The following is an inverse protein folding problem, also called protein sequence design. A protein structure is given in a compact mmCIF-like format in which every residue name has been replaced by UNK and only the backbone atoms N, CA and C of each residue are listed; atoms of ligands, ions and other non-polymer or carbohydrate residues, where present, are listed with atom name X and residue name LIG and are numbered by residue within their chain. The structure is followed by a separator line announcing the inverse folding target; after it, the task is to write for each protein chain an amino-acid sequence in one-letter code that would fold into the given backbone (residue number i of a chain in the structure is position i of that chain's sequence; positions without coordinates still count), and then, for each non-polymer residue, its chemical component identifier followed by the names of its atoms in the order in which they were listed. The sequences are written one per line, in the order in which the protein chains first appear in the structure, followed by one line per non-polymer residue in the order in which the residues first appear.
data_IF_967245328485
#
_entry.id   IF_967245328485
#
_cell.length_a   1.000
_cell.length_b   1.000
_cell.length_c   1.000
_cell.angle_alpha   90.00
_cell.angle_beta   90.00
_cell.angle_gamma   90.00
#
_symmetry.space_group_name_H-M   'P 1'
#
loop_
_entity.id
_entity.type
_entity.pdbx_description
1 polymer ?
#
# COMPACT_ATOMS: atom_id res chain seq x y z
N UNK A 1 -20.28 -27.66 26.27
CA UNK A 1 -18.85 -28.56 26.46
C UNK A 1 -18.52 -29.43 25.39
N UNK A 2 -19.76 -29.81 23.94
CA UNK A 2 -19.44 -29.82 23.20
C UNK A 2 -18.51 -29.49 21.93
N UNK A 3 -19.44 -27.84 22.06
CA UNK A 3 -18.96 -27.01 21.31
C UNK A 3 -17.04 -26.73 21.54
N UNK A 4 -16.69 -26.66 22.98
CA UNK A 4 -15.53 -26.76 23.10
C UNK A 4 -14.21 -27.71 23.32
N UNK A 5 -15.01 -29.11 23.12
CA UNK A 5 -14.19 -30.23 22.38
C UNK A 5 -14.36 -30.02 20.95
N UNK A 6 -15.18 -29.58 19.81
CA UNK A 6 -14.75 -29.68 18.49
C UNK A 6 -13.69 -28.78 18.39
N UNK A 7 -13.82 -27.21 19.12
CA UNK A 7 -12.21 -26.10 19.00
C UNK A 7 -11.48 -27.18 19.21
N UNK A 8 -11.06 -27.84 20.23
CA UNK A 8 -9.63 -28.17 20.84
C UNK A 8 -8.97 -29.76 19.38
N UNK A 9 -10.11 -30.13 18.47
CA UNK A 9 -10.07 -31.15 17.44
C UNK A 9 -9.43 -29.96 16.31
N UNK A 10 -10.25 -29.15 15.98
CA UNK A 10 -9.91 -28.03 14.82
C UNK A 10 -8.41 -27.25 14.96
N UNK A 11 -8.08 -26.86 16.32
CA UNK A 11 -6.41 -26.83 16.50
C UNK A 11 -5.50 -27.39 16.35
N UNK A 12 -5.46 -28.97 16.06
CA UNK A 12 -4.61 -29.71 15.86
C UNK A 12 -3.29 -29.60 14.38
N UNK A 13 -4.30 -28.91 14.04
CA UNK A 13 -3.91 -29.17 12.48
C UNK A 13 -3.12 -27.72 11.45
N UNK A 14 -3.44 -26.86 12.33
CA UNK A 14 -2.18 -25.45 11.75
C UNK A 14 -1.10 -25.68 12.62
N UNK A 15 -0.03 -25.40 11.64
CA UNK A 15 1.46 -25.36 12.32
C UNK A 15 1.83 -24.22 11.73
N UNK A 16 2.75 -23.62 12.86
CA UNK A 16 3.65 -22.37 12.76
C UNK A 16 4.83 -22.63 12.14
N UNK A 17 4.82 -21.95 11.41
CA UNK A 17 5.97 -22.22 10.40
C UNK A 17 7.40 -21.74 11.03
N UNK A 18 8.41 -23.24 11.75
CA UNK A 18 9.53 -22.46 12.23
C UNK A 18 10.27 -22.43 10.99
N UNK A 19 11.58 -21.18 11.42
CA UNK A 19 12.58 -21.08 9.85
C UNK A 19 13.70 -22.28 10.56
N UNK A 20 14.06 -23.36 9.90
CA UNK A 20 15.36 -23.68 10.05
C UNK A 20 16.34 -23.94 9.41
N UNK A 21 17.66 -23.14 9.87
CA UNK A 21 18.46 -23.04 8.75
C UNK A 21 18.83 -24.82 8.50
N UNK A 22 19.35 -24.41 7.03
CA UNK A 22 19.51 -25.53 6.17
C UNK A 22 18.61 -25.77 4.94
N UNK A 23 19.26 -26.74 3.80
CA UNK A 23 18.77 -26.75 2.52
C UNK A 23 17.22 -27.77 2.61
N UNK A 24 16.17 -27.31 1.96
CA UNK A 24 14.73 -27.93 2.15
C UNK A 24 14.89 -30.16 1.27
N UNK A 25 14.49 -30.16 2.23
CA UNK A 25 14.45 -31.95 1.38
C UNK A 25 12.95 -31.69 0.19
N UNK A 26 13.80 -32.72 -0.98
CA UNK A 26 12.68 -32.88 -1.94
C UNK A 26 11.82 -34.11 -1.79
N UNK A 27 11.71 -34.16 -0.50
CA UNK A 27 10.41 -35.09 -0.54
C UNK A 27 8.79 -34.64 -0.89
N UNK A 28 8.41 -34.89 -1.43
CA UNK A 28 6.43 -34.44 -1.91
C UNK A 28 5.74 -34.96 -0.46
N UNK A 29 5.28 -34.06 0.63
CA UNK A 29 4.43 -33.80 1.60
C UNK A 29 3.57 -33.24 1.58
N UNK A 30 2.49 -32.86 0.85
CA UNK A 30 2.45 -31.32 0.03
C UNK A 30 1.93 -30.22 1.94
N UNK A 31 1.79 -28.98 1.42
CA UNK A 31 0.81 -28.20 2.46
C UNK A 31 0.14 -27.41 2.14
N UNK A 32 -1.03 -26.61 2.54
CA UNK A 32 -1.43 -25.57 2.09
C UNK A 32 -0.86 -23.90 2.92
N UNK A 33 -0.03 -23.60 2.34
CA UNK A 33 0.46 -22.58 3.15
C UNK A 33 -0.64 -21.21 2.98
N UNK A 34 -0.56 -20.28 3.94
CA UNK A 34 -1.47 -19.04 3.45
C UNK A 34 -0.20 -17.71 3.50
N UNK A 35 -0.15 -17.24 2.07
CA UNK A 35 0.60 -16.55 1.53
C UNK A 35 -0.07 -15.06 2.68
N UNK A 36 1.07 -14.29 3.58
CA UNK A 36 0.47 -13.18 4.27
C UNK A 36 0.01 -11.74 3.37
N UNK A 37 1.19 -12.14 2.48
CA UNK A 37 1.28 -10.94 1.62
C UNK A 37 0.45 -10.31 0.51
N UNK A 38 -0.32 -11.54 0.04
CA UNK A 38 -1.59 -11.63 -0.90
C UNK A 38 -2.79 -12.19 -1.01
N UNK A 39 -2.59 -13.14 0.74
CA UNK A 39 -4.18 -13.38 1.26
C UNK A 39 -4.52 -14.87 0.05
N UNK A 40 -3.55 -15.43 -0.49
CA UNK A 40 -3.59 -16.32 -1.14
C UNK A 40 -3.41 -17.39 -0.57
N UNK A 41 -3.87 -18.63 -0.98
CA UNK A 41 -3.53 -20.32 -0.31
C UNK A 41 -2.87 -20.87 -1.29
N UNK A 42 -1.50 -21.40 -1.46
CA UNK A 42 -0.58 -22.02 -2.52
C UNK A 42 -0.35 -23.48 -1.43
N UNK A 43 -0.30 -24.34 -2.88
CA UNK A 43 0.19 -25.82 -2.05
C UNK A 43 1.98 -25.69 -2.28
N UNK A 44 2.51 -25.93 -1.19
CA UNK A 44 3.98 -26.24 -1.34
C UNK A 44 4.44 -27.73 -0.72
N UNK A 45 5.40 -28.17 -2.14
CA UNK A 45 5.98 -29.92 -1.61
C UNK A 45 5.87 -30.27 -0.36
N UNK A 46 6.60 -29.22 0.84
CA UNK A 46 6.36 -29.59 1.84
C UNK A 46 6.78 -28.24 2.89
N UNK A 47 6.30 -28.62 4.29
CA UNK A 47 6.51 -27.41 5.28
C UNK A 47 7.88 -26.89 4.84
N UNK A 48 8.86 -27.40 4.83
CA UNK A 48 9.93 -26.77 4.97
C UNK A 48 10.16 -25.52 3.97
N UNK A 49 9.54 -25.92 2.27
CA UNK A 49 9.56 -25.26 1.15
C UNK A 49 8.50 -24.11 1.61
N UNK A 50 7.50 -24.46 1.84
CA UNK A 50 5.72 -23.20 2.56
C UNK A 50 7.35 -22.40 3.59
N UNK A 51 7.63 -22.92 4.85
CA UNK A 51 8.15 -21.68 5.82
C UNK A 51 9.38 -21.27 5.21
N UNK A 52 10.07 -21.39 4.04
CA UNK A 52 10.99 -20.60 3.50
C UNK A 52 11.00 -19.29 2.38
N UNK A 53 9.54 -19.62 2.07
CA UNK A 53 8.80 -18.61 1.17
C UNK A 53 8.55 -17.30 2.42
N UNK A 54 9.27 -16.29 2.04
CA UNK A 54 9.26 -15.30 2.99
C UNK A 54 7.89 -14.59 3.50
N UNK A 55 6.93 -15.34 3.07
CA UNK A 55 5.41 -14.43 3.01
C UNK A 55 4.98 -15.75 3.88
N UNK A 56 5.27 -16.51 4.04
CA UNK A 56 4.12 -18.67 5.29
C UNK A 56 4.31 -18.14 6.52
N UNK A 57 3.15 -18.06 6.93
CA UNK A 57 3.25 -17.65 8.88
C UNK A 57 3.44 -19.25 9.09
N UNK A 58 1.96 -19.54 8.67
CA UNK A 58 1.47 -20.91 8.85
C UNK A 58 0.46 -21.62 7.69
N UNK A 59 0.95 -23.06 8.11
CA UNK A 59 0.35 -24.10 6.92
C UNK A 59 -0.49 -25.45 7.65
N UNK A 60 -1.20 -25.79 6.71
CA UNK A 60 -1.95 -27.19 7.03
C UNK A 60 -1.65 -27.95 6.16
N UNK A 61 -1.37 -29.13 6.72
CA UNK A 61 -0.70 -30.34 6.14
C UNK A 61 -1.41 -30.59 4.96
N UNK A 62 -1.15 -30.97 3.67
CA UNK A 62 -1.84 -31.50 2.56
C UNK A 62 -2.08 -30.08 1.01
N UNK A 63 -2.53 -30.76 -0.20
CA UNK A 63 -2.67 -29.73 -0.81
C UNK A 63 -3.92 -28.78 -0.67
N UNK A 64 -3.92 -27.22 -1.32
CA UNK A 64 -4.80 -26.73 -1.33
C UNK A 64 -5.82 -26.51 -1.89
N UNK A 65 -6.69 -27.95 -2.09
CA UNK A 65 -7.73 -28.28 -2.85
C UNK A 65 -8.54 -27.40 -2.89
N UNK A 66 -8.72 -26.37 -4.54
CA UNK A 66 -10.24 -25.86 -4.24
C UNK A 66 -11.24 -26.37 -4.88
N UNK A 67 -12.29 -25.89 -3.63
CA UNK A 67 -13.73 -26.80 -3.66
C UNK A 67 -14.63 -25.83 -4.94
N UNK A 68 -13.78 -25.44 -5.78
CA UNK A 68 -14.91 -25.08 -6.89
C UNK A 68 -15.67 -25.46 -8.45
N UNK A 69 -15.43 -27.09 -8.19
CA UNK A 69 -16.09 -27.57 -9.47
C UNK A 69 -17.18 -28.41 -8.70
N UNK A 70 -18.31 -27.89 -8.04
CA UNK A 70 -19.66 -28.67 -7.84
C UNK A 70 -20.52 -27.23 -7.60
N UNK A 71 -20.28 -26.19 -7.73
CA UNK A 71 -21.67 -25.13 -8.06
C UNK A 71 -21.67 -24.17 -9.94
N UNK A 72 -21.69 -24.57 -10.70
CA UNK A 72 -22.18 -24.52 -11.67
C UNK A 72 -23.74 -24.58 -12.39
N UNK A 73 -24.21 -23.33 -11.87
CA UNK A 73 -25.67 -23.27 -11.96
C UNK A 73 -25.64 -22.25 -13.38
N UNK A 74 -26.19 -22.94 -14.58
CA UNK A 74 -26.63 -22.58 -15.77
C UNK A 74 -27.51 -21.24 -15.87
N UNK A 75 -26.93 -20.16 -16.20
CA UNK A 75 -27.87 -18.71 -16.71
C UNK A 75 -27.59 -18.30 -17.96
N UNK A 76 -29.04 -18.26 -18.95
CA UNK A 76 -29.06 -17.74 -20.46
C UNK A 76 -28.25 -16.64 -20.87
N UNK A 77 -27.21 -16.56 -21.88
CA UNK A 77 -26.67 -15.12 -22.74
C UNK A 77 -28.31 -14.72 -23.38
N UNK A 78 -28.58 -13.75 -23.48
CA UNK A 78 -29.43 -13.23 -24.87
C UNK A 78 -28.54 -11.89 -25.18
N UNK A 79 -28.66 -12.21 -26.48
CA UNK A 79 -27.81 -11.04 -27.26
C UNK A 79 -28.89 -10.05 -27.97
N UNK A 80 -28.75 -8.71 -28.26
CA UNK A 80 -29.08 -7.88 -28.93
C UNK A 80 -28.13 -6.96 -29.21
N UNK A 81 -27.74 -6.54 -30.94
CA UNK A 81 -26.55 -5.40 -30.73
C UNK A 81 -27.36 -4.25 -31.61
N UNK A 82 -26.64 -2.78 -31.20
CA UNK A 82 -27.53 -2.01 -32.25
C UNK A 82 -25.96 -1.03 -32.32
N UNK A 83 -25.47 -1.17 -33.73
CA UNK A 83 -24.60 -0.49 -33.98
C UNK A 83 -23.98 1.09 -34.13
N UNK A 84 -23.82 2.23 -33.84
CA UNK A 84 -23.51 3.82 -33.76
C UNK A 84 -21.84 3.94 -34.16
N UNK A 85 -21.56 4.68 -35.20
CA UNK A 85 -20.20 5.12 -35.36
C UNK A 85 -20.14 5.87 -34.52
N UNK A 86 -19.25 5.64 -33.13
CA UNK A 86 -18.69 6.69 -32.16
C UNK A 86 -17.17 7.04 -33.16
N UNK A 87 -16.82 8.27 -33.06
CA UNK A 87 -15.38 8.39 -33.61
C UNK A 87 -14.16 7.32 -32.78
N UNK A 88 -13.51 6.86 -33.28
CA UNK A 88 -12.95 5.49 -33.04
C UNK A 88 -11.88 6.36 -31.61
N UNK A 89 -11.84 6.45 -30.45
CA UNK A 89 -11.11 6.89 -29.13
C UNK A 89 -10.00 6.04 -30.13
N UNK A 90 -8.88 6.54 -30.29
CA UNK A 90 -7.84 5.80 -30.40
C UNK A 90 -6.98 6.01 -29.19
N UNK A 91 -6.82 4.76 -27.89
CA UNK A 91 -6.16 4.74 -27.30
C UNK A 91 -4.44 5.64 -27.03
N UNK A 92 -5.26 6.74 -26.46
CA UNK A 92 -4.40 7.49 -26.37
C UNK A 92 -3.14 7.51 -25.51
N UNK A 93 -2.01 7.01 -26.24
CA UNK A 93 -0.37 6.93 -25.14
C UNK A 93 -0.32 8.23 -24.71
N UNK A 94 -1.11 8.78 -23.55
CA UNK A 94 -0.88 9.84 -22.62
C UNK A 94 0.48 9.94 -21.85
N UNK A 95 1.61 9.76 -22.92
CA UNK A 95 2.75 9.78 -21.98
C UNK A 95 3.40 11.20 -22.33
N UNK A 96 2.21 12.01 -22.74
CA UNK A 96 2.80 13.46 -22.71
C UNK A 96 1.50 14.44 -22.10
N UNK A 97 2.45 14.97 -21.10
CA UNK A 97 1.14 16.00 -19.76
C UNK A 97 2.03 17.61 -20.63
N UNK A 98 0.96 18.59 -20.73
CA UNK A 98 1.25 19.73 -21.10
C UNK A 98 0.91 20.75 -19.95
N UNK A 99 1.47 21.89 -19.67
CA UNK A 99 1.63 22.70 -18.23
C UNK A 99 1.09 23.99 -19.03
N UNK A 100 0.11 24.38 -18.23
CA UNK A 100 -0.63 25.59 -18.01
C UNK A 100 0.26 26.56 -17.93
N UNK A 101 0.31 27.84 -19.12
CA UNK A 101 1.04 28.78 -18.81
C UNK A 101 0.89 29.64 -18.23
N UNK A 102 1.09 30.66 -17.55
CA UNK A 102 0.93 31.84 -17.07
C UNK A 102 1.22 32.89 -17.87
N UNK A 103 0.21 33.96 -18.29
CA UNK A 103 -0.61 34.69 -17.99
C UNK A 103 -1.88 33.51 -18.08
N UNK A 104 -3.38 32.76 -17.29
CA UNK A 104 -4.26 32.08 -17.70
C UNK A 104 -5.09 32.81 -18.88
N UNK A 105 -5.59 31.99 -19.82
CA UNK A 105 -6.58 32.12 -20.32
C UNK A 105 -7.79 33.16 -19.93
N UNK A 106 -8.12 34.23 -20.79
CA UNK A 106 -9.40 34.53 -19.87
C UNK A 106 -10.95 34.18 -20.85
N UNK A 107 -10.51 34.16 -22.33
CA UNK A 107 -11.53 33.25 -22.90
C UNK A 107 -10.59 32.35 -23.67
N UNK A 108 -11.82 31.23 -23.76
CA UNK A 108 -11.75 29.69 -24.29
C UNK A 108 -12.12 29.78 -25.43
N UNK A 109 -11.98 29.50 -27.12
CA UNK A 109 -12.95 28.82 -27.59
C UNK A 109 -13.33 27.65 -27.34
N UNK A 110 -15.09 27.07 -28.14
CA UNK A 110 -15.41 25.88 -28.27
C UNK A 110 -15.33 25.16 -28.89
N UNK A 111 -13.90 24.65 -29.18
CA UNK A 111 -13.38 23.65 -30.06
C UNK A 111 -13.21 22.78 -29.06
N UNK A 112 -14.22 21.49 -29.26
CA UNK A 112 -14.28 20.34 -28.21
C UNK A 112 -12.66 19.15 -28.50
N UNK A 113 -11.68 19.17 -27.42
CA UNK A 113 -10.76 18.47 -27.14
C UNK A 113 -10.97 17.87 -25.79
N UNK A 114 -11.63 16.61 -25.59
CA UNK A 114 -11.63 16.21 -24.58
C UNK A 114 -10.35 15.93 -23.79
N UNK A 115 -10.05 16.95 -22.44
CA UNK A 115 -8.61 17.24 -21.98
C UNK A 115 -9.06 17.00 -20.21
N UNK A 116 -8.08 16.07 -19.95
CA UNK A 116 -8.09 15.89 -18.79
C UNK A 116 -6.78 16.95 -17.88
N UNK A 117 -7.54 17.49 -16.98
CA UNK A 117 -6.63 18.35 -15.80
C UNK A 117 -5.70 17.68 -14.74
N UNK A 118 -5.02 17.67 -14.36
CA UNK A 118 -4.22 17.79 -13.26
C UNK A 118 -4.29 18.60 -12.52
N UNK A 119 -4.41 18.44 -11.15
CA UNK A 119 -4.41 19.67 -10.01
C UNK A 119 -2.65 19.60 -9.57
N UNK A 120 -2.42 20.97 -9.18
CA UNK A 120 -1.43 21.17 -8.56
C UNK A 120 -0.90 20.25 -7.67
N UNK A 121 0.03 19.93 -7.27
CA UNK A 121 1.20 18.83 -5.63
C UNK A 121 0.60 19.92 -4.37
N UNK A 122 -0.02 20.63 -4.93
CA UNK A 122 -0.07 21.80 -3.38
C UNK A 122 -1.83 21.36 -3.23
N UNK A 123 -2.65 20.90 -4.01
CA UNK A 123 -3.92 20.32 -3.56
C UNK A 123 -3.53 18.88 -3.17
N UNK A 124 -4.45 19.14 -2.00
CA UNK A 124 -4.13 17.67 -1.24
C UNK A 124 -5.98 16.61 -1.80
N UNK A 125 -4.99 16.25 -2.82
CA UNK A 125 -5.50 15.38 -3.89
C UNK A 125 -5.17 14.10 -3.96
N UNK A 126 -5.57 12.74 -3.74
CA UNK A 126 -5.08 11.47 -4.28
C UNK A 126 -5.43 10.57 -5.23
N UNK A 127 -4.90 10.10 -6.44
CA UNK A 127 -5.15 9.28 -7.25
C UNK A 127 -6.13 9.95 -8.25
N UNK A 128 -7.42 9.35 -8.83
CA UNK A 128 -8.10 9.48 -9.74
C UNK A 128 -9.08 11.26 -8.97
N UNK A 129 -9.07 11.66 -7.77
CA UNK A 129 -9.41 12.36 -7.05
C UNK A 129 -8.42 13.98 -7.49
N UNK A 130 -7.02 13.72 -8.70
CA UNK A 130 -6.73 14.60 -8.67
C UNK A 130 -6.83 15.07 -9.95
N UNK A 131 -7.70 14.35 -10.76
CA UNK A 131 -7.89 14.63 -12.28
C UNK A 131 -9.81 15.45 -12.33
N UNK A 132 -9.57 16.06 -13.28
CA UNK A 132 -10.76 17.06 -13.72
C UNK A 132 -11.21 16.90 -15.31
N UNK A 133 -12.22 16.33 -15.57
CA UNK A 133 -12.15 16.10 -17.24
C UNK A 133 -12.99 17.46 -17.99
N UNK A 134 -12.33 17.87 -18.97
CA UNK A 134 -12.88 19.31 -19.16
C UNK A 134 -12.75 19.36 -21.32
N UNK A 135 -13.83 19.99 -21.48
CA UNK A 135 -14.21 20.12 -23.15
C UNK A 135 -12.82 20.22 -23.79
N UNK A 136 -12.13 21.17 -23.43
CA UNK A 136 -10.65 21.53 -24.17
C UNK A 136 -9.75 21.70 -22.73
N UNK A 137 -8.41 22.00 -23.27
CA UNK A 137 -6.70 22.25 -22.77
C UNK A 137 -7.09 23.95 -22.46
N UNK A 138 -8.31 24.95 -22.70
CA UNK A 138 -8.52 26.18 -22.51
C UNK A 138 -9.20 26.56 -21.20
N UNK A 139 -10.11 25.38 -21.47
CA UNK A 139 -10.94 25.77 -19.88
C UNK A 139 -10.33 24.76 -19.13
N UNK A 140 -9.73 23.77 -19.24
CA UNK A 140 -8.92 23.12 -17.99
C UNK A 140 -7.49 24.35 -17.54
N UNK A 141 -6.96 25.16 -18.64
CA UNK A 141 -5.71 25.81 -17.75
C UNK A 141 -6.55 27.10 -17.24
N UNK A 142 -7.95 27.51 -17.96
CA UNK A 142 -8.14 28.88 -17.14
C UNK A 142 -8.74 28.48 -15.57
N UNK A 143 -9.04 27.25 -15.37
CA UNK A 143 -9.09 26.92 -13.80
C UNK A 143 -7.96 26.89 -13.06
N UNK A 144 -7.41 28.12 -12.29
CA UNK A 144 -6.59 27.93 -11.92
C UNK A 144 -5.80 26.99 -10.41
N UNK A 145 -6.80 26.07 -10.48
CA UNK A 145 -6.71 24.43 -9.80
C UNK A 145 -5.59 23.84 -10.48
N UNK A 146 -5.99 23.85 -11.85
CA UNK A 146 -5.46 22.82 -12.80
C UNK A 146 -4.19 23.38 -12.83
N UNK A 147 -2.96 22.48 -12.95
CA UNK A 147 -1.32 23.00 -12.60
C UNK A 147 -1.17 22.05 -14.42
N UNK A 148 -1.64 21.18 -14.93
CA UNK A 148 -1.39 20.64 -16.12
C UNK A 148 -2.06 20.02 -16.51
N UNK A 149 -2.21 19.30 -17.87
CA UNK A 149 -3.29 18.58 -18.59
C UNK A 149 -2.59 17.77 -19.31
N UNK A 150 -3.52 16.42 -19.93
CA UNK A 150 -3.41 15.86 -21.15
C UNK A 150 -4.60 15.50 -22.32
N UNK A 151 -4.34 15.55 -23.42
CA UNK A 151 -5.31 15.26 -24.18
C UNK A 151 -5.94 13.52 -23.83
N UNK A 152 -7.06 13.86 -23.60
CA UNK A 152 -8.42 11.94 -23.95
C UNK A 152 -8.64 12.31 -21.96
N UNK A 153 -9.49 11.18 -22.31
CA UNK A 153 -10.39 11.31 -20.27
C UNK A 153 -9.89 11.01 -19.59
N UNK A 154 -9.80 11.69 -18.43
CA UNK A 154 -9.48 10.90 -17.19
C UNK A 154 -9.17 9.57 -16.70
N UNK A 155 -10.39 9.10 -17.33
CA UNK A 155 -10.35 7.54 -17.16
C UNK A 155 -9.31 6.75 -17.21
N UNK A 156 -8.33 7.12 -18.91
CA UNK A 156 -7.65 6.37 -19.22
C UNK A 156 -5.87 7.25 -18.37
N UNK A 157 -6.34 7.80 -17.36
CA UNK A 157 -4.80 7.95 -16.93
C UNK A 157 -4.58 6.88 -15.99
N UNK A 158 -3.43 6.26 -16.18
CA UNK A 158 -2.70 5.42 -15.53
C UNK A 158 -1.51 5.83 -14.76
N UNK A 159 -1.69 6.41 -13.42
CA UNK A 159 -0.29 7.32 -13.01
C UNK A 159 0.72 6.34 -13.23
N UNK A 160 1.75 7.04 -13.97
CA UNK A 160 2.94 7.08 -14.29
C UNK A 160 3.64 5.70 -12.96
N UNK A 161 4.23 4.98 -12.41
CA UNK A 161 4.51 4.69 -11.26
C UNK A 161 6.02 5.55 -10.72
N UNK A 162 5.87 6.23 -9.55
CA UNK A 162 6.82 7.24 -8.79
C UNK A 162 8.41 6.62 -9.77
N UNK A 163 9.48 7.45 -10.36
CA UNK A 163 10.57 7.37 -10.36
C UNK A 163 11.43 6.51 -9.35
N UNK A 164 11.78 5.44 -8.51
CA UNK A 164 12.97 5.14 -7.90
C UNK A 164 14.05 5.82 -8.08
N UNK A 165 14.53 6.57 -7.21
CA UNK A 165 15.72 7.17 -7.60
C UNK A 165 17.02 6.34 -6.42
N UNK A 166 17.81 5.16 -6.85
CA UNK A 166 19.12 4.30 -5.91
C UNK A 166 19.94 5.29 -5.72
N UNK A 167 20.17 5.34 -4.75
CA UNK A 167 21.34 6.08 -4.09
C UNK A 167 22.58 5.39 -4.34
N UNK A 168 23.49 6.21 -5.02
CA UNK A 168 24.77 5.63 -4.96
C UNK A 168 25.82 5.92 -3.91
N UNK A 169 26.73 5.15 -3.77
CA UNK A 169 27.48 4.47 -2.70
C UNK A 169 28.15 5.61 -2.92
N UNK A 170 28.73 6.26 -4.30
CA UNK A 170 30.27 6.87 -4.02
C UNK A 170 30.03 8.63 -3.89
N UNK A 171 28.75 8.59 -3.68
CA UNK A 171 28.07 10.44 -3.35
C UNK A 171 28.14 10.48 -2.39
N UNK A 172 29.36 10.05 -1.40
CA UNK A 172 29.47 10.96 0.24
C UNK A 172 30.40 12.02 -0.10
N UNK A 173 29.93 13.34 0.40
CA UNK A 173 30.25 14.13 1.05
C UNK A 173 29.47 15.44 0.47
N UNK A 174 28.66 15.67 1.69
CA UNK A 174 28.01 17.11 2.33
C UNK A 174 27.24 17.47 0.85
N UNK A 175 25.77 17.07 1.47
CA UNK A 175 24.27 17.72 1.06
C UNK A 175 24.26 19.34 1.32
N UNK A 176 24.57 20.10 0.80
CA UNK A 176 24.21 21.33 0.47
C UNK A 176 22.01 21.54 0.86
N UNK A 177 21.76 21.89 1.85
CA UNK A 177 20.62 21.91 1.64
C UNK A 177 20.14 23.28 1.29
N UNK A 178 20.01 22.98 0.03
CA UNK A 178 19.47 24.07 -0.85
C UNK A 178 18.30 23.92 -1.72
N UNK A 179 17.37 22.88 -1.34
CA UNK A 179 16.35 22.44 -2.08
C UNK A 179 15.71 21.69 -0.75
N UNK A 180 14.82 22.60 -0.56
CA UNK A 180 13.66 21.60 0.46
C UNK A 180 12.39 21.37 -0.37
N UNK A 181 12.85 19.59 -0.70
CA UNK A 181 11.85 18.75 -1.54
C UNK A 181 11.72 17.44 -0.90
N UNK A 182 10.45 17.72 -0.38
CA UNK A 182 9.97 16.14 0.62
C UNK A 182 10.09 14.85 -0.24
N UNK A 183 11.00 14.07 0.37
CA UNK A 183 11.41 12.83 -0.33
C UNK A 183 10.93 11.74 1.10
N UNK A 184 10.79 10.34 0.10
CA UNK A 184 10.97 9.31 0.76
C UNK A 184 11.86 8.14 0.44
N UNK A 185 12.51 7.94 1.29
CA UNK A 185 13.65 7.26 1.44
C UNK A 185 12.86 5.47 1.36
N UNK A 186 13.58 4.26 0.77
CA UNK A 186 13.10 3.30 0.93
C UNK A 186 14.13 2.48 1.98
N UNK A 187 14.48 1.59 2.86
CA UNK A 187 15.19 1.18 3.56
C UNK A 187 15.25 -0.17 2.94
N UNK A 188 16.56 -0.47 3.74
CA UNK A 188 17.34 -1.99 3.08
C UNK A 188 15.96 -2.86 3.53
N UNK A 189 15.98 -4.19 3.02
CA UNK A 189 15.62 -5.44 3.42
C UNK A 189 15.70 -5.81 4.47
N UNK A 190 16.44 -5.18 5.16
CA UNK A 190 16.86 -5.77 6.38
C UNK A 190 16.36 -5.04 7.92
N UNK A 191 15.83 -4.04 7.23
CA UNK A 191 15.05 -3.33 8.26
C UNK A 191 13.71 -3.92 8.62
N UNK A 192 13.48 -3.78 9.78
CA UNK A 192 12.25 -4.42 10.39
C UNK A 192 10.97 -3.14 10.59
N UNK A 193 10.21 -3.26 9.94
CA UNK A 193 8.92 -2.25 9.75
C UNK A 193 7.44 -3.47 9.86
N UNK A 194 6.42 -2.87 10.48
CA UNK A 194 5.12 -3.54 10.51
C UNK A 194 4.93 -3.90 8.52
N UNK A 195 4.81 -2.35 7.59
CA UNK A 195 4.79 -2.58 6.21
C UNK A 195 5.29 -2.51 5.54
N UNK A 196 5.99 -3.40 4.68
CA UNK A 196 6.99 -3.49 3.84
C UNK A 196 6.15 -3.01 2.65
N UNK A 197 6.58 -2.20 1.45
CA UNK A 197 8.29 -1.54 2.05
C UNK A 197 7.92 -0.54 3.08
N UNK A 198 9.43 -0.66 3.92
CA UNK A 198 9.58 0.18 4.92
C UNK A 198 10.17 1.54 4.10
N UNK A 199 9.25 2.44 4.92
CA UNK A 199 9.51 3.94 4.10
C UNK A 199 10.11 4.69 5.45
N UNK A 200 10.82 6.39 5.11
CA UNK A 200 11.12 6.74 5.60
C UNK A 200 11.37 8.55 4.96
N UNK A 201 10.60 9.75 5.73
CA UNK A 201 10.48 10.57 5.04
C UNK A 201 11.89 11.48 5.31
N UNK A 202 12.21 12.36 4.58
CA UNK A 202 13.25 13.21 4.31
C UNK A 202 12.82 14.68 3.89
N UNK A 203 13.60 15.45 4.27
CA UNK A 203 13.65 17.03 3.45
C UNK A 203 14.38 17.60 2.10
N UNK A 204 15.29 17.03 1.57
CA UNK A 204 15.86 16.58 0.51
C UNK A 204 16.09 15.85 -0.29
N UNK A 205 16.82 15.39 -1.36
CA UNK A 205 16.76 14.49 -2.26
C UNK A 205 18.41 13.73 -1.26
N UNK A 206 18.85 14.54 -0.66
CA UNK A 206 20.22 14.21 -0.67
C UNK A 206 20.29 13.33 0.66
N UNK A 207 19.46 13.63 1.75
CA UNK A 207 19.67 12.99 3.33
C UNK A 207 19.46 11.42 3.04
N UNK A 208 18.46 10.92 2.35
CA UNK A 208 18.16 9.46 2.37
C UNK A 208 19.65 9.12 2.04
N UNK A 209 20.26 9.42 0.91
CA UNK A 209 21.38 8.64 0.42
C UNK A 209 22.41 8.94 1.65
N UNK A 210 22.69 9.95 2.57
CA UNK A 210 23.53 9.74 4.06
C UNK A 210 23.62 8.68 4.40
N UNK A 211 22.01 8.15 4.62
CA UNK A 211 21.60 6.66 5.57
C UNK A 211 22.22 5.82 4.90
N UNK A 212 23.00 4.80 6.11
CA UNK A 212 23.25 3.45 5.75
C UNK A 212 22.27 2.29 5.23
N UNK A 213 21.24 2.55 6.07
CA UNK A 213 19.87 1.68 5.92
C UNK A 213 18.82 2.13 4.55
N UNK A 214 19.19 3.20 3.62
CA UNK A 214 18.54 3.34 2.61
C UNK A 214 18.89 3.16 1.39
N UNK A 215 18.67 2.35 0.76
CA UNK A 215 19.39 2.20 -0.46
C UNK A 215 18.62 3.08 -2.07
N UNK A 216 17.34 3.72 -2.11
CA UNK A 216 16.87 4.72 -2.62
C UNK A 216 15.78 5.16 -2.40
N UNK A 217 15.43 6.35 -2.85
CA UNK A 217 14.05 7.08 -2.89
C UNK A 217 13.34 7.74 -3.84
N UNK A 218 11.84 8.30 -3.40
CA UNK A 218 11.49 8.67 -4.64
C UNK A 218 10.96 9.94 -4.01
N UNK A 219 10.48 11.08 -4.95
CA UNK A 219 10.02 12.70 -4.85
C UNK A 219 8.97 12.87 -4.77
N UNK A 220 8.90 13.09 -3.34
CA UNK A 220 7.13 13.25 -2.73
C UNK A 220 6.88 12.35 -1.18
N UNK A 221 5.89 12.11 -0.49
CA UNK A 221 5.15 12.10 0.58
C UNK A 221 5.34 10.62 0.62
N UNK A 222 5.92 9.51 1.95
CA UNK A 222 5.74 8.54 2.15
C UNK A 222 4.18 7.88 1.77
N UNK A 223 3.22 8.65 2.01
CA UNK A 223 1.93 8.38 2.18
C UNK A 223 1.34 8.81 0.76
N UNK A 224 1.74 8.77 -0.19
CA UNK A 224 2.02 9.66 -1.32
C UNK A 224 1.98 8.14 -2.35
N UNK A 225 3.29 7.37 -1.96
CA UNK A 225 3.52 6.53 -2.13
C UNK A 225 2.57 5.16 -2.02
N UNK A 226 2.39 5.44 -0.89
CA UNK A 226 1.50 4.02 -0.20
C UNK A 226 -0.39 4.05 -0.75
N UNK A 227 -0.55 5.25 -1.18
CA UNK A 227 -1.72 5.53 -1.95
C UNK A 227 -1.45 4.71 -3.45
N UNK A 228 0.00 5.13 -4.03
CA UNK A 228 0.26 5.23 -5.36
C UNK A 228 -0.11 3.64 -5.60
N UNK A 229 0.53 2.66 -4.68
CA UNK A 229 0.76 1.18 -4.79
C UNK A 229 -0.19 0.37 -4.16
N UNK A 230 -0.79 1.06 -3.29
CA UNK A 230 -2.15 0.35 -2.07
C UNK A 230 -3.42 0.38 -2.59
N UNK A 231 -3.93 1.28 -3.73
CA UNK A 231 -5.18 1.33 -4.18
C UNK A 231 -6.41 -0.31 -4.55
N UNK A 232 -6.54 -0.57 -3.45
CA UNK A 232 -7.84 -1.02 -2.82
C UNK A 232 -8.75 -2.17 -3.65
N UNK A 233 -8.29 -2.86 -4.18
CA UNK A 233 -8.21 -4.37 -4.48
C UNK A 233 -7.49 -5.51 -3.35
N UNK A 234 -6.90 -5.30 -2.73
CA UNK A 234 -6.02 -6.47 -2.00
C UNK A 234 -6.16 -6.54 -0.48
N UNK A 235 -7.20 -5.80 0.40
CA UNK A 235 -7.02 -5.61 1.27
C UNK A 235 -8.81 -5.77 1.95
N UNK A 236 -8.64 -6.86 2.52
CA UNK A 236 -9.33 -7.86 3.81
C UNK A 236 -9.17 -8.43 4.89
N UNK A 237 -8.11 -8.78 4.95
CA UNK A 237 -8.01 -9.48 5.78
C UNK A 237 -6.79 -8.80 7.14
N UNK A 238 -5.81 -7.95 6.96
CA UNK A 238 -4.91 -7.74 8.14
C UNK A 238 -4.47 -6.17 7.75
N UNK A 239 -5.07 -5.51 7.73
CA UNK A 239 -4.31 -3.93 6.74
C UNK A 239 -4.84 -3.20 8.06
N UNK A 240 -4.90 -2.57 9.01
CA UNK A 240 -5.11 -1.25 9.59
C UNK A 240 -5.61 -0.14 8.70
N UNK A 241 -6.46 0.09 8.27
CA UNK A 241 -6.33 1.84 7.26
C UNK A 241 -6.39 2.68 8.52
N UNK A 242 -5.63 3.77 7.68
CA UNK A 242 -5.01 4.98 8.67
C UNK A 242 -3.58 4.52 8.86
N UNK A 243 -2.68 3.62 8.82
CA UNK A 243 -0.79 4.36 9.34
C UNK A 243 -0.79 5.21 8.70
N UNK A 244 -0.11 6.29 9.76
CA UNK A 244 0.38 7.74 9.66
C UNK A 244 2.09 7.48 10.21
N UNK A 245 2.56 7.55 9.45
CA UNK A 245 4.16 8.10 10.29
C UNK A 245 4.18 9.35 11.11
N UNK A 246 5.30 9.21 12.07
CA UNK A 246 5.74 10.48 12.66
C UNK A 246 6.40 11.24 11.99
N UNK A 247 6.21 12.84 12.26
CA UNK A 247 6.81 13.86 11.38
C UNK A 247 8.73 13.39 11.91
N UNK A 248 9.81 14.04 11.38
CA UNK A 248 11.07 13.83 12.30
C UNK A 248 11.06 15.15 13.13
N UNK A 249 10.66 15.60 12.90
CA UNK A 249 10.59 17.15 13.98
C UNK A 249 9.02 16.42 15.09
N UNK A 250 9.35 16.30 16.41
CA UNK A 250 8.56 15.83 17.48
C UNK A 250 7.78 17.27 18.16
N UNK A 251 6.48 16.79 18.10
CA UNK A 251 6.04 17.99 18.80
C UNK A 251 6.60 17.89 20.81
N UNK A 252 6.55 18.72 21.28
CA UNK A 252 7.06 18.86 22.02
C UNK A 252 6.18 19.22 23.39
N UNK A 253 4.72 19.50 23.00
CA UNK A 253 3.41 19.65 23.82
C UNK A 253 2.13 19.18 22.57
N UNK A 254 1.51 18.26 23.35
CA UNK A 254 0.19 17.68 22.85
C UNK A 254 -0.74 18.34 23.73
N UNK A 255 -2.03 18.26 22.92
CA UNK A 255 -3.47 18.37 23.27
C UNK A 255 -3.94 17.62 24.06
N UNK A 256 -5.38 17.51 24.54
CA UNK A 256 -5.52 16.40 25.98
C UNK A 256 -6.81 16.38 25.46
N UNK A 257 -7.14 16.26 23.74
CA UNK A 257 -7.55 15.57 23.08
C UNK A 257 -7.73 14.25 23.01
N UNK A 258 -8.73 12.91 23.56
CA UNK A 258 -8.68 11.63 23.76
C UNK A 258 -9.26 11.60 22.19
N UNK A 259 -8.12 10.69 21.58
CA UNK A 259 -8.38 9.72 20.08
C UNK A 259 -7.75 8.80 20.65
N UNK A 260 -7.89 7.94 21.13
CA UNK A 260 -7.26 6.05 21.14
C UNK A 260 -6.58 5.71 19.96
N UNK A 261 -5.05 5.32 19.91
CA UNK A 261 -4.07 5.92 19.02
C UNK A 261 -3.26 4.26 19.08
N UNK A 262 -2.84 3.83 18.41
CA UNK A 262 -1.80 2.41 18.55
C UNK A 262 -0.85 3.20 17.84
N UNK A 263 0.19 3.70 18.34
CA UNK A 263 2.03 3.61 17.85
C UNK A 263 2.59 3.04 17.79
N UNK A 264 3.56 2.32 16.73
CA UNK A 264 4.16 1.69 16.22
C UNK A 264 5.93 1.71 16.71
N UNK A 265 6.51 1.05 17.29
CA UNK A 265 7.95 1.25 17.89
C UNK A 265 8.75 0.90 16.29
N UNK A 266 9.95 1.84 16.32
CA UNK A 266 10.92 1.79 14.98
C UNK A 266 11.74 0.12 15.25
N UNK A 267 11.26 -0.42 16.62
CA UNK A 267 11.91 -1.55 16.17
C UNK A 267 11.39 -2.32 17.68
N UNK A 268 11.50 -3.38 17.29
CA UNK A 268 10.61 -4.48 17.93
C UNK A 268 11.46 -5.52 18.29
N UNK A 269 12.20 -5.41 19.41
CA UNK A 269 12.98 -6.61 20.65
C UNK A 269 11.90 -7.57 21.15
N UNK A 270 11.60 -8.88 20.69
CA UNK A 270 10.96 -9.84 20.83
C UNK A 270 9.39 -9.80 21.53
N UNK A 271 8.85 -8.42 22.05
CA UNK A 271 7.73 -7.98 22.81
C UNK A 271 6.94 -7.19 22.02
N UNK A 272 5.87 -7.26 20.84
CA UNK A 272 4.63 -6.30 20.70
C UNK A 272 5.55 -5.46 20.81
N UNK A 273 5.62 -4.80 18.83
CA UNK A 273 5.80 -3.37 18.30
C UNK A 273 4.35 -2.35 18.97
N UNK A 274 3.83 -2.76 19.69
CA UNK A 274 2.83 -1.24 19.33
C UNK A 274 2.03 -1.30 21.11
N UNK A 275 2.04 0.34 21.24
CA UNK A 275 1.34 0.92 22.18
C UNK A 275 0.47 1.98 22.21
N UNK A 276 -0.61 1.48 22.90
CA UNK A 276 -1.52 2.23 23.47
C UNK A 276 -1.48 3.89 23.55
N UNK A 277 -1.48 4.75 22.93
CA UNK A 277 -1.26 6.58 23.30
C UNK A 277 -2.84 6.85 23.49
N UNK A 278 -3.19 8.25 23.97
CA UNK A 278 -4.32 9.06 23.72
C UNK A 278 -4.68 9.66 22.81
N UNK A 279 -3.57 10.14 22.12
CA UNK A 279 -3.80 10.73 20.99
C UNK A 279 -2.58 10.26 19.75
N UNK A 280 -2.83 10.71 18.51
CA UNK A 280 -1.67 11.01 17.56
C UNK A 280 -0.32 11.64 18.21
N UNK A 281 -0.48 12.67 18.77
CA UNK A 281 0.47 13.96 18.98
C UNK A 281 1.60 13.27 20.01
N UNK A 282 0.94 12.46 21.05
CA UNK A 282 1.67 11.67 22.36
C UNK A 282 2.01 10.49 21.68
N UNK A 283 1.41 9.69 20.65
CA UNK A 283 2.11 9.01 20.05
C UNK A 283 3.17 8.63 19.46
N UNK A 284 3.25 10.18 18.54
CA UNK A 284 4.42 10.96 17.78
C UNK A 284 5.32 11.50 18.75
N UNK A 285 5.17 12.03 19.96
CA UNK A 285 5.69 12.71 21.25
C UNK A 285 6.89 11.36 21.55
N UNK A 286 6.84 10.96 21.18
CA UNK A 286 7.58 8.96 21.94
C UNK A 286 8.61 9.08 20.65
N UNK A 287 9.67 9.66 20.60
CA UNK A 287 10.91 9.33 19.85
C UNK A 287 10.94 7.62 19.62
N UNK A 288 10.68 6.76 20.07
CA UNK A 288 10.78 5.35 19.78
C UNK A 288 9.76 4.85 19.03
N UNK A 289 8.44 5.64 18.49
CA UNK A 289 7.23 5.80 17.69
C UNK A 289 7.83 5.81 16.41
N UNK A 290 7.61 5.27 15.21
CA UNK A 290 7.83 5.50 13.53
C UNK A 290 6.93 6.18 13.44
N UNK A 291 5.80 5.65 13.58
CA UNK A 291 4.39 5.23 12.53
C UNK A 291 3.28 5.29 14.07
N UNK A 292 1.62 5.60 13.45
CA UNK A 292 0.60 5.56 14.19
C UNK A 292 -0.58 5.09 13.40
N UNK A 293 -1.90 4.44 14.24
CA UNK A 293 -3.22 4.30 13.56
C UNK A 293 -3.37 4.66 14.48
N UNK A 294 -5.31 5.30 13.76
CA UNK A 294 -6.22 5.73 15.41
C UNK A 294 -7.12 4.65 15.65
N UNK A 295 -7.32 4.31 16.87
CA UNK A 295 -7.48 3.17 17.10
C UNK A 295 -7.12 2.03 17.88
N UNK A 296 -7.73 0.78 18.52
CA UNK A 296 -6.66 0.26 19.36
C UNK A 296 -5.83 -0.21 19.26
N UNK A 297 -4.53 -0.78 19.49
CA UNK A 297 -3.42 -1.82 19.25
C UNK A 297 -4.30 -3.28 18.95
N UNK A 298 -4.30 -3.51 17.89
CA UNK A 298 -4.66 -4.91 17.94
C UNK A 298 -3.35 -5.71 18.35
N UNK A 299 -3.76 -6.27 19.35
CA UNK A 299 -2.78 -7.47 19.92
C UNK A 299 -3.17 -8.64 19.19
N UNK A 300 -2.53 -8.88 17.90
CA UNK A 300 -2.23 -9.69 16.57
C UNK A 300 -2.16 -11.14 17.34
N UNK A 301 -2.15 -11.47 17.81
CA UNK A 301 -2.75 -13.01 18.61
C UNK A 301 -4.25 -13.14 18.57
N UNK A 302 -4.85 -12.47 19.19
CA UNK A 302 -6.49 -12.20 19.53
C UNK A 302 -7.43 -12.55 18.12
N UNK A 303 -7.00 -11.85 17.68
CA UNK A 303 -7.98 -12.30 16.02
C UNK A 303 -7.70 -12.71 15.26
N UNK A 304 -6.33 -12.78 14.96
CA UNK A 304 -6.14 -14.21 14.07
C UNK A 304 -6.46 -15.76 14.20
N UNK A 305 -6.61 -15.54 15.68
CA UNK A 305 -7.28 -16.49 16.54
C UNK A 305 -8.59 -16.87 15.97
N UNK A 306 -9.39 -15.55 16.06
CA UNK A 306 -10.71 -15.93 16.25
C UNK A 306 -11.42 -15.99 14.63
N UNK A 307 -10.38 -15.41 13.59
CA UNK A 307 -10.80 -15.27 12.20
C UNK A 307 -10.87 -17.09 11.69
N UNK A 308 -9.67 -17.68 11.93
CA UNK A 308 -9.38 -19.08 11.64
C UNK A 308 -10.16 -20.26 12.23
N UNK A 309 -10.40 -19.87 13.32
CA UNK A 309 -11.69 -20.83 14.07
C UNK A 309 -13.00 -20.39 13.36
N UNK A 310 -13.38 -19.50 13.21
CA UNK A 310 -14.75 -19.46 12.21
C UNK A 310 -14.25 -19.67 11.01
N UNK A 311 -13.47 -20.04 10.08
CA UNK A 311 -13.12 -19.90 8.70
C UNK A 311 -13.27 -21.89 8.57
N UNK A 312 -12.87 -22.06 9.62
CA UNK A 312 -12.66 -23.89 10.24
C UNK A 312 -14.24 -24.48 10.24
N UNK A 313 -15.28 -23.51 10.96
CA UNK A 313 -15.99 -23.93 11.52
C UNK A 313 -17.36 -24.30 10.30
N UNK A 314 -17.49 -23.28 9.51
CA UNK A 314 -17.73 -22.91 8.17
C UNK A 314 -17.91 -24.02 7.03
N UNK A 315 -16.77 -24.71 6.80
CA UNK A 315 -16.42 -26.00 5.77
C UNK A 315 -16.51 -27.48 6.63
#
# INVERSE_FOLDING_TARGET
MFLILLFSLVQSQINDCQIQQGECLDNYDPVCGLNISNGQIQTFINNCYACKASQVVKYINGDCKKKEDNLKTESPSTSVGVDNNVPQTTNGNYTQTFYCTNPRPSICDTIEKSTCGLFDSTTKCTGQNCLQQFSNECLACRNTSIHSYFFGNCSDYKPKPPTIIQCNTQSSQNCELKEQITVCGFLDETAICQNPPCLQPFDNQCEPCQQVNITSYFIGDCNQYQQLFYNAQQLMDSFVPNYQYCQAQRPSECDQEYVQTCGVLKSCKNNGCERTFDNPCSACQNHQIEGYYIGECLNNFTQAISIFIIALLIQ
#
